data_IF_655065327859
#
_entry.id   IF_655065327859
#
_cell.length_a   1.000
_cell.length_b   1.000
_cell.length_c   1.000
_cell.angle_alpha   90.00
_cell.angle_beta   90.00
_cell.angle_gamma   90.00
#
_symmetry.space_group_name_H-M   'P 1'
#
loop_
_entity.id
_entity.type
_entity.pdbx_description
1 polymer ?
#
# COMPACT_ATOMS: atom_id res chain seq x y z
N UNK A 1 24.82 28.32 -33.17
CA UNK A 1 24.30 27.42 -33.74
C UNK A 1 22.85 27.12 -33.26
N UNK A 2 21.68 27.94 -33.94
CA UNK A 2 20.19 28.21 -33.97
C UNK A 2 19.88 26.87 -34.19
N UNK A 3 19.54 26.17 -32.87
CA UNK A 3 18.32 25.17 -32.79
C UNK A 3 17.05 25.97 -33.67
N UNK A 4 16.88 24.86 -34.80
CA UNK A 4 15.60 25.33 -35.72
C UNK A 4 14.70 24.52 -35.07
N UNK A 5 13.80 25.09 -34.21
CA UNK A 5 12.47 25.04 -33.62
C UNK A 5 11.49 24.14 -34.79
N UNK A 6 11.57 23.23 -35.17
CA UNK A 6 11.08 22.72 -36.79
C UNK A 6 10.85 21.36 -36.53
N UNK A 7 9.85 20.91 -37.31
CA UNK A 7 9.48 19.60 -37.37
C UNK A 7 10.18 18.45 -37.86
N UNK A 8 10.78 16.87 -37.67
CA UNK A 8 11.31 16.66 -38.77
C UNK A 8 10.70 16.62 -39.70
N UNK A 9 9.70 16.75 -40.53
CA UNK A 9 8.93 16.71 -41.55
C UNK A 9 9.69 18.28 -42.39
N UNK A 10 10.03 19.15 -41.61
CA UNK A 10 10.48 19.97 -42.38
C UNK A 10 11.69 20.18 -42.47
N UNK A 11 12.61 19.52 -41.57
CA UNK A 11 14.20 19.31 -41.89
C UNK A 11 15.18 18.28 -42.42
N UNK A 12 13.76 16.99 -42.81
CA UNK A 12 14.76 16.13 -43.39
C UNK A 12 14.71 16.24 -44.82
N UNK A 13 13.51 17.38 -45.63
CA UNK A 13 14.53 17.53 -46.82
C UNK A 13 15.80 18.08 -47.47
N UNK A 14 15.90 18.85 -45.93
CA UNK A 14 17.22 20.10 -45.93
C UNK A 14 18.62 18.71 -46.23
N UNK A 15 18.75 17.89 -45.26
CA UNK A 15 19.72 16.95 -45.03
C UNK A 15 19.41 15.54 -46.07
N UNK A 16 18.81 15.26 -47.11
CA UNK A 16 18.85 14.27 -48.14
C UNK A 16 19.71 14.51 -48.99
N UNK A 17 20.52 13.45 -49.39
CA UNK A 17 21.59 13.19 -50.72
C UNK A 17 20.70 14.34 -52.04
N UNK A 18 21.94 14.62 -52.81
CA UNK A 18 21.60 15.86 -53.46
C UNK A 18 20.81 15.13 -55.27
N UNK A 19 21.14 13.54 -55.25
CA UNK A 19 20.79 12.85 -55.89
C UNK A 19 19.24 12.36 -55.71
N UNK A 20 18.67 12.83 -54.66
CA UNK A 20 17.27 12.75 -54.36
C UNK A 20 16.81 13.91 -54.29
N UNK A 21 17.11 14.80 -54.59
CA UNK A 21 16.20 16.33 -54.89
C UNK A 21 15.06 16.33 -55.71
N UNK A 22 14.49 15.64 -56.43
CA UNK A 22 13.27 15.49 -57.44
C UNK A 22 12.14 15.22 -56.47
N UNK A 23 10.51 15.23 -57.17
CA UNK A 23 9.70 15.39 -56.11
C UNK A 23 9.16 14.14 -55.60
N UNK A 24 10.18 13.00 -55.74
CA UNK A 24 9.76 11.71 -55.20
C UNK A 24 10.58 11.81 -54.13
N UNK A 25 11.86 12.34 -53.90
CA UNK A 25 12.81 12.06 -53.20
C UNK A 25 11.98 12.97 -51.92
N UNK A 26 11.87 14.03 -52.49
CA UNK A 26 11.14 15.12 -51.66
C UNK A 26 9.81 14.57 -50.37
N UNK A 27 8.77 13.96 -51.19
CA UNK A 27 8.07 13.34 -50.92
C UNK A 27 8.39 11.92 -49.73
N UNK A 28 9.50 11.13 -50.28
CA UNK A 28 9.90 10.50 -49.60
C UNK A 28 10.57 11.01 -47.99
N UNK A 29 11.34 12.18 -48.40
CA UNK A 29 12.25 12.58 -47.18
C UNK A 29 11.09 13.01 -46.01
N UNK A 30 9.66 13.75 -46.66
CA UNK A 30 8.82 14.55 -45.69
C UNK A 30 7.89 12.66 -44.78
N UNK A 31 8.32 12.03 -45.29
CA UNK A 31 7.18 10.82 -45.21
C UNK A 31 8.16 10.14 -44.27
N UNK A 32 9.71 10.22 -44.54
CA UNK A 32 10.88 10.11 -42.88
C UNK A 32 10.21 11.09 -42.06
N UNK A 33 10.37 12.18 -42.46
CA UNK A 33 9.76 13.06 -41.38
C UNK A 33 9.22 12.76 -40.54
N UNK A 34 7.98 12.50 -41.25
CA UNK A 34 6.18 12.47 -39.97
C UNK A 34 6.70 11.04 -39.16
N UNK A 35 7.37 10.27 -39.69
CA UNK A 35 8.01 9.23 -39.08
C UNK A 35 8.85 9.32 -37.58
N UNK A 36 10.06 10.25 -37.86
CA UNK A 36 10.68 10.95 -36.89
C UNK A 36 9.83 11.37 -35.70
N UNK A 37 9.14 12.24 -35.88
CA UNK A 37 8.33 13.19 -35.51
C UNK A 37 7.43 11.94 -34.10
N UNK A 38 6.93 11.42 -35.29
CA UNK A 38 5.72 10.16 -34.42
C UNK A 38 6.79 9.60 -33.29
N UNK A 39 7.91 9.45 -33.43
CA UNK A 39 8.92 8.49 -32.66
C UNK A 39 9.25 9.51 -31.13
N UNK A 40 9.59 10.62 -31.82
CA UNK A 40 9.96 11.33 -30.75
C UNK A 40 8.85 11.41 -29.72
N UNK A 41 7.66 12.06 -30.18
CA UNK A 41 6.85 12.35 -29.60
C UNK A 41 6.18 11.11 -29.15
N UNK A 42 6.18 9.81 -29.39
CA UNK A 42 6.13 8.47 -28.49
C UNK A 42 7.81 8.00 -27.45
N UNK A 43 8.60 8.91 -27.60
CA UNK A 43 9.65 8.45 -26.72
C UNK A 43 9.18 9.81 -25.57
N UNK A 44 8.69 10.97 -25.75
CA UNK A 44 8.51 11.65 -24.92
C UNK A 44 7.32 11.31 -24.12
N UNK A 45 6.94 10.65 -24.75
CA UNK A 45 5.26 10.11 -24.06
C UNK A 45 5.94 9.02 -23.00
N UNK A 46 6.74 7.95 -22.99
CA UNK A 46 7.41 7.12 -22.74
C UNK A 46 7.88 7.58 -21.31
N UNK A 47 8.87 8.61 -21.47
CA UNK A 47 9.49 9.46 -20.47
C UNK A 47 8.46 9.78 -19.33
N UNK A 48 7.77 10.50 -19.59
CA UNK A 48 6.69 10.93 -18.57
C UNK A 48 5.84 9.30 -17.99
N UNK A 49 5.89 8.47 -18.65
CA UNK A 49 4.98 7.38 -18.27
C UNK A 49 5.83 6.74 -16.93
N UNK A 50 7.61 7.12 -16.78
CA UNK A 50 8.25 6.67 -15.47
C UNK A 50 8.18 7.17 -14.37
N UNK A 51 7.44 8.84 -14.42
CA UNK A 51 7.25 9.84 -13.50
C UNK A 51 5.71 9.69 -12.78
N UNK A 52 6.15 9.08 -11.30
CA UNK A 52 4.78 8.87 -10.94
C UNK A 52 3.51 10.15 -10.67
N UNK A 53 3.78 11.30 -11.47
CA UNK A 53 3.42 12.98 -11.41
C UNK A 53 2.81 13.16 -12.90
N UNK A 54 3.27 12.11 -13.30
CA UNK A 54 2.91 13.06 -15.04
C UNK A 54 2.36 11.49 -15.82
N UNK A 55 2.62 9.88 -15.50
CA UNK A 55 2.34 9.00 -16.23
C UNK A 55 0.79 8.98 -15.81
N UNK A 56 -0.08 8.33 -16.90
CA UNK A 56 -0.94 7.84 -16.94
C UNK A 56 -1.39 6.74 -15.69
N UNK A 57 -3.01 6.36 -15.38
CA UNK A 57 -3.57 5.48 -15.00
C UNK A 57 -3.06 4.31 -14.68
N UNK A 58 -3.17 3.59 -15.76
CA UNK A 58 -2.67 2.17 -16.60
C UNK A 58 -1.05 1.71 -15.79
N UNK A 59 0.00 2.93 -16.20
CA UNK A 59 0.68 2.88 -15.82
C UNK A 59 1.53 2.99 -14.08
N UNK A 60 0.38 3.47 -13.27
CA UNK A 60 -0.02 3.60 -12.25
C UNK A 60 0.26 2.25 -11.73
N UNK A 61 -0.67 0.95 -11.73
CA UNK A 61 -1.13 -0.30 -11.59
C UNK A 61 0.43 -0.93 -11.70
N UNK A 62 1.61 -0.58 -12.92
CA UNK A 62 2.58 -1.06 -13.32
C UNK A 62 3.71 -0.50 -11.92
N UNK A 63 3.37 0.47 -11.48
CA UNK A 63 4.60 0.95 -10.61
C UNK A 63 4.35 0.49 -9.10
N UNK A 64 2.77 -0.07 -9.02
CA UNK A 64 2.50 -0.24 -7.78
C UNK A 64 2.60 -1.46 -7.89
N UNK A 65 2.52 -2.32 -8.67
CA UNK A 65 3.11 -4.32 -8.77
C UNK A 65 4.52 -4.10 -8.44
N UNK A 66 5.92 -3.40 -9.45
CA UNK A 66 6.85 -3.28 -8.75
C UNK A 66 7.44 -3.11 -7.60
N UNK A 67 6.32 -2.33 -6.70
CA UNK A 67 6.13 -2.01 -5.46
C UNK A 67 5.69 -2.87 -4.16
N UNK A 68 4.97 -3.96 -5.07
CA UNK A 68 4.01 -4.76 -4.47
C UNK A 68 2.90 -3.93 -3.94
N UNK A 69 2.63 -2.83 -3.90
CA UNK A 69 1.84 -2.10 -3.23
C UNK A 69 0.71 -1.57 -4.24
N UNK A 70 -0.64 -2.87 -4.65
CA UNK A 70 -1.76 -2.46 -5.56
C UNK A 70 -2.44 -1.43 -4.95
N UNK A 71 -3.39 -0.84 -6.01
CA UNK A 71 -4.71 -0.18 -5.19
C UNK A 71 -5.82 -0.70 -4.74
N UNK A 72 -5.98 0.05 -3.49
CA UNK A 72 -7.27 -0.49 -2.97
C UNK A 72 -8.76 -0.07 -3.61
N UNK A 73 -9.51 -0.88 -3.42
CA UNK A 73 -10.24 -0.22 -3.81
C UNK A 73 -11.32 0.85 -3.62
N UNK A 74 -11.91 1.84 -3.94
CA UNK A 74 -12.51 2.96 -3.75
C UNK A 74 -11.14 4.36 -3.47
N UNK A 75 -9.91 3.61 -3.20
CA UNK A 75 -8.65 4.73 -3.62
C UNK A 75 -8.75 5.19 -4.92
N UNK A 76 -9.07 6.59 -4.74
CA UNK A 76 -8.61 7.72 -6.24
C UNK A 76 -7.64 7.33 -6.80
N UNK A 77 -7.30 7.96 -7.74
CA UNK A 77 -6.26 7.77 -8.57
C UNK A 77 -5.36 9.04 -7.76
N UNK A 78 -5.30 10.04 -7.52
CA UNK A 78 -4.52 11.05 -6.93
C UNK A 78 -3.77 10.25 -5.47
N UNK A 79 -4.78 9.46 -4.68
CA UNK A 79 -4.49 9.04 -3.35
C UNK A 79 -3.34 8.06 -3.57
N UNK A 80 -3.59 7.13 -4.46
CA UNK A 80 -2.55 6.07 -5.08
C UNK A 80 -1.35 6.91 -5.36
N UNK A 81 -1.28 8.05 -6.00
CA UNK A 81 0.13 8.44 -6.52
C UNK A 81 0.64 8.97 -5.06
N UNK A 82 0.10 9.51 -4.05
CA UNK A 82 0.29 10.08 -2.91
C UNK A 82 1.21 8.55 -2.36
N UNK A 83 0.80 7.56 -1.96
CA UNK A 83 1.01 5.86 -1.27
C UNK A 83 2.10 5.76 -2.02
N UNK A 84 2.39 5.41 -3.23
CA UNK A 84 3.59 5.22 -4.12
C UNK A 84 4.72 6.32 -4.25
N UNK A 85 4.15 7.63 -4.46
CA UNK A 85 5.31 8.61 -3.65
C UNK A 85 5.94 8.28 -2.11
N UNK A 86 5.35 8.05 -1.58
CA UNK A 86 5.90 7.39 0.02
C UNK A 86 6.48 6.82 0.17
N UNK A 87 6.88 5.46 -0.66
CA UNK A 87 7.29 4.78 -0.94
C UNK A 87 8.87 4.56 -0.03
N UNK A 88 9.30 5.71 -0.65
CA UNK A 88 10.48 5.21 -0.27
C UNK A 88 11.30 5.85 1.23
N UNK A 89 10.20 6.97 1.85
CA UNK A 89 10.20 7.38 2.81
C UNK A 89 10.15 6.16 3.72
N UNK A 90 8.65 4.87 3.53
CA UNK A 90 8.50 4.14 4.53
C UNK A 90 9.33 2.75 4.13
N UNK A 91 9.94 2.99 2.93
CA UNK A 91 11.18 1.90 2.82
C UNK A 91 12.70 2.09 3.89
N UNK A 92 12.30 3.39 4.23
CA UNK A 92 13.43 3.89 5.11
C UNK A 92 13.07 3.27 7.14
N UNK A 93 11.95 3.27 6.84
CA UNK A 93 11.54 2.56 8.17
C UNK A 93 11.17 0.86 8.53
N UNK A 94 10.97 0.46 7.14
CA UNK A 94 11.14 -0.84 7.04
C UNK A 94 11.56 -2.00 8.63
N UNK A 95 10.59 -2.62 8.95
CA UNK A 95 10.86 -3.29 10.63
C UNK A 95 10.79 -2.70 11.52
N UNK A 96 10.76 -1.42 11.37
CA UNK A 96 9.98 -0.39 13.18
C UNK A 96 8.58 -0.63 12.97
N UNK A 97 8.27 0.28 14.54
CA UNK A 97 6.80 0.48 14.58
C UNK A 97 6.65 1.61 14.10
N UNK A 98 7.02 2.74 13.57
CA UNK A 98 6.91 3.71 12.96
C UNK A 98 6.37 3.30 11.45
N UNK A 99 7.27 2.39 10.90
CA UNK A 99 7.17 2.50 9.27
C UNK A 99 5.89 1.37 9.15
N UNK A 100 5.40 0.73 10.42
CA UNK A 100 3.84 0.02 10.12
C UNK A 100 2.78 0.99 10.32
N UNK A 101 3.13 1.97 11.63
CA UNK A 101 2.40 3.34 11.51
C UNK A 101 1.57 4.26 10.71
N UNK A 102 3.37 4.99 10.01
CA UNK A 102 2.99 5.46 8.88
C UNK A 102 2.38 5.02 7.59
N UNK A 103 2.64 3.79 7.25
CA UNK A 103 1.81 2.80 6.08
C UNK A 103 0.59 2.59 6.44
N UNK A 104 -0.04 2.01 7.37
CA UNK A 104 -1.63 2.82 7.72
C UNK A 104 -2.11 3.74 7.76
N UNK A 105 -1.43 5.04 7.88
CA UNK A 105 -1.74 6.21 8.20
C UNK A 105 -2.34 6.86 6.54
N UNK A 106 -1.42 6.22 5.52
CA UNK A 106 -1.68 6.17 4.45
C UNK A 106 -2.72 5.36 3.82
N UNK A 107 -3.10 5.04 4.11
CA UNK A 107 -5.08 3.84 3.96
C UNK A 107 -6.07 4.80 4.70
N UNK A 108 -5.70 5.66 5.45
CA UNK A 108 -6.55 6.55 6.46
C UNK A 108 -6.63 6.11 7.64
N UNK A 109 -5.90 4.87 8.26
CA UNK A 109 -6.06 4.70 9.65
C UNK A 109 -4.91 5.22 10.20
N UNK A 110 -5.31 5.74 11.21
CA UNK A 110 -4.67 6.74 11.70
C UNK A 110 -4.25 6.43 13.08
N UNK A 111 -5.07 5.98 13.74
CA UNK A 111 -5.38 5.38 15.49
C UNK A 111 -4.60 4.04 15.11
N UNK A 112 -3.30 3.77 15.19
CA UNK A 112 -2.86 2.31 14.75
C UNK A 112 -1.64 2.22 16.16
N UNK A 113 -0.86 1.44 16.76
CA UNK A 113 -0.54 1.50 17.74
C UNK A 113 0.05 -0.19 17.33
N UNK A 114 1.74 -0.32 17.48
CA UNK A 114 2.52 -1.49 17.95
C UNK A 114 2.42 -1.68 18.70
N UNK A 115 2.19 -2.89 19.67
CA UNK A 115 2.42 -3.37 20.71
C UNK A 115 3.59 -4.49 20.89
N UNK A 116 4.45 -4.13 21.44
CA UNK A 116 6.08 -5.44 21.49
C UNK A 116 5.34 -6.68 23.04
N UNK A 117 5.85 -7.60 23.23
CA UNK A 117 5.43 -8.64 24.18
C UNK A 117 6.75 -7.66 24.86
N UNK A 118 7.91 -7.71 24.94
CA UNK A 118 8.76 -7.01 25.79
C UNK A 118 8.83 -5.80 26.77
N UNK A 119 7.89 -4.71 26.01
CA UNK A 119 7.71 -3.60 26.57
C UNK A 119 6.81 -2.79 27.51
N UNK A 120 6.45 -4.18 28.18
CA UNK A 120 5.95 -4.26 29.66
C UNK A 120 6.66 -4.82 30.43
N UNK A 121 7.80 -5.30 30.45
CA UNK A 121 8.61 -6.29 30.86
C UNK A 121 9.61 -4.86 31.58
N UNK A 122 10.07 -4.31 30.86
CA UNK A 122 11.36 -3.20 31.24
C UNK A 122 10.28 -1.60 32.08
N UNK A 123 9.36 -1.80 31.67
CA UNK A 123 8.58 -0.01 32.49
C UNK A 123 7.96 -0.22 33.50
N UNK A 124 7.64 -1.54 34.12
CA UNK A 124 6.64 -2.07 35.47
C UNK A 124 5.39 -1.87 34.64
N UNK A 125 5.28 -1.80 34.06
CA UNK A 125 3.49 -1.81 33.22
C UNK A 125 2.96 -3.18 33.35
N UNK A 126 1.71 -3.54 33.57
CA UNK A 126 1.33 -4.52 32.98
C UNK A 126 1.51 -5.35 31.98
N UNK A 127 1.75 -6.08 31.90
CA UNK A 127 2.19 -7.42 30.06
C UNK A 127 1.19 -7.66 29.55
N UNK A 128 0.54 -7.04 28.22
CA UNK A 128 -0.73 -7.88 28.12
C UNK A 128 -0.79 -8.92 28.11
N UNK A 129 -1.50 -9.67 28.74
CA UNK A 129 -1.47 -10.70 29.62
C UNK A 129 -1.28 -12.30 28.17
N UNK A 130 -1.91 -12.05 26.90
CA UNK A 130 -1.79 -12.74 25.80
C UNK A 130 -0.54 -12.39 25.51
N UNK A 131 0.37 -11.67 25.86
CA UNK A 131 1.28 -11.58 25.28
C UNK A 131 2.38 -11.44 25.85
N UNK A 132 2.50 -12.06 27.20
CA UNK A 132 3.32 -12.64 28.39
C UNK A 132 4.10 -13.89 28.06
N UNK A 133 4.96 -13.67 28.52
CA UNK A 133 6.28 -15.04 28.86
C UNK A 133 7.50 -15.00 28.13
N UNK A 134 8.32 -15.47 28.26
CA UNK A 134 9.82 -16.14 27.77
C UNK A 134 9.54 -16.27 26.69
N UNK A 135 8.93 -16.71 26.03
CA UNK A 135 8.66 -17.94 24.64
C UNK A 135 7.83 -16.31 23.27
N UNK A 136 7.75 -15.59 23.85
CA UNK A 136 6.77 -14.63 23.57
C UNK A 136 7.78 -13.18 22.76
N UNK A 137 9.01 -13.00 23.39
CA UNK A 137 9.66 -11.85 23.40
C UNK A 137 10.25 -12.01 21.37
N UNK A 138 9.70 -12.09 20.18
CA UNK A 138 9.99 -12.28 19.29
C UNK A 138 8.42 -11.65 18.74
N UNK A 139 7.12 -11.51 19.19
CA UNK A 139 5.98 -10.88 19.24
C UNK A 139 5.55 -10.07 19.30
N UNK A 140 4.69 -8.94 18.02
CA UNK A 140 4.34 -8.01 18.20
C UNK A 140 2.46 -8.22 17.58
N UNK A 141 2.09 -7.43 18.05
CA UNK A 141 0.60 -6.99 17.86
C UNK A 141 0.36 -5.87 17.33
N UNK A 142 -0.17 -5.62 16.09
CA UNK A 142 -0.98 -4.46 15.56
C UNK A 142 -1.83 -3.96 15.98
N UNK A 143 -2.19 -3.55 16.61
CA UNK A 143 -3.76 -2.79 16.75
C UNK A 143 -4.32 -1.70 15.98
N UNK A 144 -5.76 -1.32 15.22
CA UNK A 144 -5.97 -0.75 14.44
C UNK A 144 -7.28 -0.41 15.03
N UNK A 145 -7.29 0.58 15.65
CA UNK A 145 -8.30 1.68 16.39
C UNK A 145 -9.30 2.44 15.22
N UNK A 146 -10.32 2.84 15.83
CA UNK A 146 -11.08 4.04 15.20
C UNK A 146 -10.24 5.09 14.70
N UNK A 147 -10.19 6.01 14.04
CA UNK A 147 -11.34 5.77 12.71
C UNK A 147 -10.68 4.79 11.51
N UNK A 148 -11.36 3.73 11.33
CA UNK A 148 -11.70 2.79 9.90
C UNK A 148 -12.78 2.26 9.56
N UNK A 149 -12.72 1.97 8.57
CA UNK A 149 -13.86 1.63 7.33
C UNK A 149 -14.73 0.14 7.60
N UNK A 150 -13.71 -0.91 8.55
CA UNK A 150 -14.56 -1.98 9.02
C UNK A 150 -15.54 -1.97 10.14
N UNK A 151 -16.43 -2.71 10.25
CA UNK A 151 -17.86 -2.66 10.33
C UNK A 151 -17.53 -4.21 11.32
N UNK A 152 -18.84 -4.52 11.63
CA UNK A 152 -18.82 -6.01 12.41
C UNK A 152 -20.23 -6.78 11.94
N UNK A 153 -19.15 -7.92 11.16
CA UNK A 153 -20.64 -9.28 10.71
C UNK A 153 -21.07 -10.07 11.85
N UNK A 154 -20.77 -9.42 12.91
CA UNK A 154 -21.99 -10.45 14.16
C UNK A 154 -21.48 -11.80 14.23
N UNK A 155 -20.58 -12.62 13.51
CA UNK A 155 -20.24 -13.58 13.75
C UNK A 155 -18.65 -13.51 14.03
N UNK A 156 -18.85 -14.10 15.69
CA UNK A 156 -17.97 -14.37 16.58
C UNK A 156 -17.34 -15.88 17.02
N UNK A 157 -16.08 -16.29 17.33
CA UNK A 157 -16.14 -17.70 17.64
C UNK A 157 -16.75 -17.92 19.18
N UNK A 158 -17.78 -18.87 18.83
CA UNK A 158 -17.85 -19.41 20.45
C UNK A 158 -17.82 -20.95 20.52
N UNK A 159 -16.37 -21.30 21.67
CA UNK A 159 -16.06 -22.53 21.63
C UNK A 159 -15.23 -23.35 20.31
N UNK A 160 -15.60 -24.44 19.64
CA UNK A 160 -14.40 -24.74 18.78
C UNK A 160 -14.63 -24.30 17.26
N UNK A 161 -16.44 -23.87 17.15
CA UNK A 161 -16.67 -23.87 15.57
C UNK A 161 -16.75 -22.44 14.61
N UNK A 162 -16.24 -22.60 13.62
CA UNK A 162 -16.24 -21.25 12.57
C UNK A 162 -17.07 -20.98 12.17
N UNK A 163 -18.01 -20.25 12.29
CA UNK A 163 -19.02 -19.82 10.93
C UNK A 163 -18.45 -18.92 10.04
N UNK A 164 -17.71 -18.80 9.21
CA UNK A 164 -17.20 -17.36 8.20
C UNK A 164 -16.18 -17.20 7.15
N UNK A 165 -16.12 -16.53 5.75
CA UNK A 165 -14.89 -16.99 4.86
C UNK A 165 -14.22 -16.62 5.12
N UNK A 166 -13.40 -16.29 6.29
CA UNK A 166 -11.47 -15.84 6.38
C UNK A 166 -11.57 -14.76 7.01
N UNK A 167 -12.35 -13.88 7.53
CA UNK A 167 -12.24 -12.76 8.52
C UNK A 167 -13.29 -13.26 9.71
N UNK A 168 -12.75 -13.01 11.02
CA UNK A 168 -13.17 -13.38 12.29
C UNK A 168 -14.04 -12.05 12.53
N UNK A 169 -15.72 -11.94 12.84
CA UNK A 169 -16.07 -10.98 13.38
C UNK A 169 -16.04 -9.48 12.44
N UNK A 170 -15.88 -9.71 11.73
CA UNK A 170 -15.47 -8.16 10.85
C UNK A 170 -16.05 -8.28 9.31
N UNK A 171 -17.19 -7.17 9.08
CA UNK A 171 -17.54 -6.67 7.81
C UNK A 171 -16.22 -6.13 7.01
N UNK A 172 -15.66 -5.80 5.57
CA UNK A 172 -14.72 -4.70 5.49
C UNK A 172 -14.41 -5.21 3.66
N UNK A 173 -13.60 -4.45 3.18
CA UNK A 173 -13.72 -4.54 1.59
C UNK A 173 -12.36 -5.61 2.10
N UNK A 174 -12.61 -6.64 0.79
CA UNK A 174 -11.77 -7.52 0.28
C UNK A 174 -10.18 -7.23 0.10
N UNK A 175 -10.14 -6.02 -0.53
CA UNK A 175 -9.12 -5.58 -1.44
C UNK A 175 -8.30 -4.95 -0.02
N UNK A 176 -8.86 -3.91 0.96
CA UNK A 176 -8.14 -3.20 1.76
C UNK A 176 -8.09 -4.61 2.93
N UNK A 177 -8.93 -5.12 3.36
CA UNK A 177 -7.97 -6.22 4.35
C UNK A 177 -6.83 -7.39 3.60
N UNK A 178 -6.84 -7.35 2.00
CA UNK A 178 -5.35 -7.60 1.50
C UNK A 178 -4.43 -6.70 1.82
N UNK A 179 -4.56 -5.62 1.42
CA UNK A 179 -4.06 -4.66 1.92
C UNK A 179 -3.09 -4.17 3.61
N UNK A 180 -3.84 -4.00 4.25
CA UNK A 180 -3.85 -4.36 6.04
C UNK A 180 -2.53 -5.71 5.98
N UNK A 181 -3.36 -6.63 5.56
CA UNK A 181 -1.94 -7.99 5.77
C UNK A 181 -0.67 -7.65 4.81
N UNK A 182 -0.87 -7.37 4.07
CA UNK A 182 0.47 -7.30 3.27
C UNK A 182 1.23 -6.12 3.78
N UNK A 183 0.86 -4.95 4.55
CA UNK A 183 1.41 -3.89 5.05
C UNK A 183 2.04 -4.87 5.95
N UNK A 184 1.67 -5.17 7.28
CA UNK A 184 2.46 -5.91 8.56
C UNK A 184 2.98 -7.14 7.77
N UNK A 185 2.78 -7.84 6.71
CA UNK A 185 4.10 -8.82 5.98
C UNK A 185 5.53 -8.61 5.34
N UNK A 186 5.13 -6.99 4.95
CA UNK A 186 6.38 -6.09 4.11
C UNK A 186 6.60 -5.44 5.34
N UNK A 187 6.29 -4.68 6.03
CA UNK A 187 6.72 -3.78 7.32
C UNK A 187 7.38 -4.62 8.62
N UNK A 188 7.14 -5.85 8.45
CA UNK A 188 7.61 -6.48 9.88
C UNK A 188 9.17 -6.78 9.56
N UNK A 189 10.02 -6.73 10.73
CA UNK A 189 11.22 -7.10 10.87
C UNK A 189 11.62 -8.43 11.06
N UNK A 190 12.54 -9.12 10.02
CA UNK A 190 12.96 -10.52 9.88
C UNK A 190 12.93 -11.22 11.41
N UNK A 191 13.49 -10.36 12.50
CA UNK A 191 13.58 -11.07 13.60
C UNK A 191 12.12 -11.09 14.46
N UNK A 192 11.03 -10.74 14.34
CA UNK A 192 10.17 -11.09 14.60
C UNK A 192 9.01 -11.61 14.16
N UNK A 193 7.63 -11.81 14.65
CA UNK A 193 6.49 -11.97 14.25
C UNK A 193 5.28 -11.44 14.44
N UNK A 194 4.32 -11.26 13.86
CA UNK A 194 3.23 -10.85 13.93
C UNK A 194 1.76 -12.12 13.80
N UNK A 195 1.74 -12.15 15.18
CA UNK A 195 0.63 -13.66 14.85
C UNK A 195 -0.66 -13.01 14.63
N UNK A 196 -1.18 -12.04 15.32
CA UNK A 196 -2.53 -11.31 14.66
C UNK A 196 -2.60 -9.59 14.73
N UNK A 197 -3.32 -8.68 13.82
CA UNK A 197 -3.78 -7.55 13.97
C UNK A 197 -4.76 -7.74 14.23
N UNK A 198 -5.14 -6.71 15.34
CA UNK A 198 -6.31 -7.04 16.16
C UNK A 198 -6.87 -5.33 15.68
N UNK A 199 -8.34 -5.73 15.38
CA UNK A 199 -9.33 -4.49 14.20
C UNK A 199 -10.28 -4.05 16.00
N UNK A 200 -10.30 -2.96 16.41
CA UNK A 200 -11.24 -2.38 17.60
C UNK A 200 -12.56 -1.90 17.09
N UNK A 201 -13.83 -2.31 17.16
CA UNK A 201 -14.74 -2.31 16.41
C UNK A 201 -15.45 -1.37 16.42
N UNK A 202 -15.93 -1.47 17.98
CA UNK A 202 -16.18 -0.75 18.87
C UNK A 202 -16.14 -0.98 20.44
N UNK A 203 -15.73 0.14 20.91
CA UNK A 203 -15.58 0.44 22.07
C UNK A 203 -13.82 0.71 22.19
N UNK A 204 -13.36 -0.13 23.29
CA UNK A 204 -11.56 0.02 23.80
C UNK A 204 -11.29 -1.41 24.12
N UNK A 205 -9.83 -1.77 24.11
CA UNK A 205 -8.90 -2.10 24.41
C UNK A 205 -8.37 -1.93 25.79
N UNK A 206 -8.93 -2.45 27.12
CA UNK A 206 -7.89 -2.03 28.32
C UNK A 206 -7.37 -3.14 28.49
N UNK A 207 -5.90 -3.07 28.47
CA UNK A 207 -4.76 -3.49 28.77
C UNK A 207 -4.38 -5.23 28.77
N UNK A 208 -5.14 -5.47 28.09
CA UNK A 208 -4.85 -7.13 27.82
C UNK A 208 -4.56 -8.36 28.84
N UNK A 209 -6.08 -7.68 29.66
CA UNK A 209 -6.18 -8.78 30.09
C UNK A 209 -8.24 -8.98 30.37
N UNK A 210 -8.55 -8.69 29.56
CA UNK A 210 -9.77 -8.35 29.13
C UNK A 210 -10.27 -8.02 27.46
N UNK A 211 -10.28 -8.80 27.04
CA UNK A 211 -11.05 -8.65 25.56
C UNK A 211 -10.54 -9.98 24.74
N UNK A 212 -10.76 -10.95 25.00
CA UNK A 212 -10.75 -12.18 23.87
C UNK A 212 -12.38 -12.14 22.87
N UNK A 213 -12.02 -12.27 21.75
CA UNK A 213 -12.85 -11.96 20.73
C UNK A 213 -13.53 -13.29 20.96
N UNK A 214 -13.79 -13.85 21.74
CA UNK A 214 -13.74 -15.02 22.28
C UNK A 214 -15.85 -15.08 22.12
N UNK A 215 -16.17 -13.74 23.04
CA UNK A 215 -17.52 -14.06 23.38
C UNK A 215 -17.40 -14.24 25.18
N UNK A 216 -16.11 -14.46 25.59
CA UNK A 216 -15.99 -14.46 26.91
C UNK A 216 -16.70 -13.00 27.82
N UNK A 217 -17.37 -13.48 29.09
CA UNK A 217 -18.54 -12.73 29.39
C UNK A 217 -18.00 -11.78 30.40
N UNK A 218 -16.45 -11.69 30.09
CA UNK A 218 -15.51 -10.66 31.35
C UNK A 218 -15.54 -9.68 30.61
N UNK A 219 -15.63 -9.04 29.68
CA UNK A 219 -16.08 -7.50 28.89
C UNK A 219 -16.86 -6.62 29.13
N UNK A 220 -16.64 -5.51 29.72
CA UNK A 220 -17.95 -4.45 30.02
C UNK A 220 -18.87 -4.58 28.77
N UNK A 221 -19.78 -3.91 28.93
CA UNK A 221 -21.06 -4.38 27.57
C UNK A 221 -20.93 -3.32 26.53
N UNK A 222 -20.21 -3.90 25.22
CA UNK A 222 -20.05 -2.76 24.42
C UNK A 222 -18.83 -2.74 23.39
N UNK A 223 -17.59 -3.58 23.90
CA UNK A 223 -16.10 -3.70 23.20
C UNK A 223 -16.46 -4.94 22.11
N UNK A 224 -16.08 -4.73 21.03
CA UNK A 224 -15.96 -5.13 20.10
C UNK A 224 -14.81 -5.23 19.02
N UNK A 225 -14.45 -6.47 19.58
CA UNK A 225 -12.67 -6.88 18.71
C UNK A 225 -12.57 -7.70 17.17
N UNK A 226 -11.96 -7.68 16.46
CA UNK A 226 -11.95 -8.78 15.16
C UNK A 226 -10.25 -9.13 15.33
N UNK A 227 -9.89 -10.18 14.79
CA UNK A 227 -8.35 -10.41 14.30
C UNK A 227 -8.41 -10.45 13.39
N UNK A 228 -7.09 -10.68 12.87
CA UNK A 228 -6.58 -10.65 11.48
C UNK A 228 -5.42 -11.09 11.38
N UNK A 229 -5.22 -12.33 10.48
CA UNK A 229 -3.90 -13.27 10.28
C UNK A 229 -3.01 -12.27 9.05
N UNK A 230 -1.86 -11.51 9.46
CA UNK A 230 -1.05 -10.85 8.62
C UNK A 230 -0.39 -11.99 7.30
#
# INVERSE_FOLDING_TARGET
>A
MTLVSGSYREHQPLVRPAFHGGPTGEAWAQSLGVLKDSIELLARQARRQRWLSLCAEDALAKHGQFRGWSRVSGETVAQYRTRLRAWWQLALWQGTAKGIIDAFALLGMTNVEVREAISAYVSGGSPWGRYTGRGRQRQFAVVVRQPHPFGTDGTFIVGTSLVGTGVLGMTGDPSLIKAVREIVRRMRPAHAYCPEIIVVLAGDITDGTGTTADGDPSGAPGDRIAYLKP
#
